data_IF_789512638977
#
_entry.id   IF_789512638977
#
_cell.length_a   1.000
_cell.length_b   1.000
_cell.length_c   1.000
_cell.angle_alpha   90.00
_cell.angle_beta   90.00
_cell.angle_gamma   90.00
#
_symmetry.space_group_name_H-M   'P 1'
#
loop_
_entity.id
_entity.type
_entity.pdbx_description
1 polymer ?
#
# COMPACT_ATOMS: atom_id res chain seq x y z
N UNK A 1 -21.76 21.07 -5.40
CA UNK A 1 -21.85 20.34 -6.98
C UNK A 1 -22.29 18.62 -6.72
N UNK A 2 -23.31 18.44 -6.90
CA UNK A 2 -24.12 17.04 -6.77
C UNK A 2 -23.07 16.17 -7.55
N UNK A 3 -22.80 14.98 -6.35
CA UNK A 3 -22.30 13.75 -7.29
C UNK A 3 -23.77 12.87 -8.09
N UNK A 4 -23.79 13.46 -9.13
CA UNK A 4 -23.86 12.12 -10.34
C UNK A 4 -23.80 11.24 -10.32
N UNK A 5 -24.90 9.95 -9.44
CA UNK A 5 -24.82 8.47 -9.71
C UNK A 5 -24.96 8.12 -10.95
N UNK A 6 -24.03 7.50 -11.65
CA UNK A 6 -23.70 6.75 -12.61
C UNK A 6 -24.91 5.69 -12.82
N UNK A 7 -25.52 4.99 -13.27
CA UNK A 7 -26.50 3.93 -12.91
C UNK A 7 -25.74 2.95 -12.81
N UNK A 8 -25.83 1.94 -11.42
CA UNK A 8 -25.11 0.75 -11.87
C UNK A 8 -26.14 -0.26 -12.46
N UNK A 9 -25.53 -0.72 -13.17
CA UNK A 9 -26.06 -2.31 -14.26
C UNK A 9 -27.10 -2.70 -13.20
N UNK A 10 -28.37 -3.48 -13.62
CA UNK A 10 -28.95 -4.54 -12.61
C UNK A 10 -28.63 -5.65 -11.78
N UNK A 11 -29.08 -6.09 -10.78
CA UNK A 11 -28.04 -7.16 -10.01
C UNK A 11 -28.19 -8.22 -10.87
N UNK A 12 -29.66 -8.14 -11.99
CA UNK A 12 -29.72 -9.66 -12.27
C UNK A 12 -28.86 -10.00 -13.78
N UNK A 13 -28.57 -9.10 -14.43
CA UNK A 13 -27.34 -8.51 -15.40
C UNK A 13 -25.65 -9.09 -15.40
N UNK A 14 -25.88 -8.52 -14.14
CA UNK A 14 -24.40 -9.06 -13.88
C UNK A 14 -24.29 -10.31 -13.05
N UNK A 15 -25.22 -10.54 -12.42
CA UNK A 15 -24.93 -12.41 -12.66
C UNK A 15 -24.61 -13.18 -13.17
N UNK A 16 -26.03 -13.07 -14.83
CA UNK A 16 -26.21 -14.08 -16.12
C UNK A 16 -24.58 -13.91 -16.60
N UNK A 17 -23.65 -12.49 -16.75
CA UNK A 17 -23.16 -12.31 -17.56
C UNK A 17 -21.82 -12.62 -16.73
N UNK A 18 -21.98 -12.23 -15.66
CA UNK A 18 -20.77 -12.98 -14.70
C UNK A 18 -20.39 -14.47 -14.51
N UNK A 19 -21.96 -15.31 -14.42
CA UNK A 19 -21.23 -16.75 -14.58
C UNK A 19 -20.96 -17.31 -15.62
N UNK A 20 -21.65 -16.59 -16.63
CA UNK A 20 -20.73 -16.83 -18.43
C UNK A 20 -19.41 -16.82 -18.57
N UNK A 21 -18.89 -15.13 -17.71
CA UNK A 21 -17.78 -14.83 -18.00
C UNK A 21 -17.08 -16.06 -17.00
N UNK A 22 -17.08 -16.34 -16.07
CA UNK A 22 -16.40 -16.98 -15.38
C UNK A 22 -16.01 -18.62 -15.88
N UNK A 23 -17.61 -19.01 -15.95
CA UNK A 23 -17.00 -20.47 -17.09
C UNK A 23 -16.12 -19.96 -18.56
N UNK A 24 -16.22 -19.11 -18.96
CA UNK A 24 -15.24 -19.20 -20.04
C UNK A 24 -14.09 -18.82 -19.91
N UNK A 25 -13.61 -18.11 -18.96
CA UNK A 25 -12.44 -18.06 -18.35
C UNK A 25 -11.59 -19.12 -17.56
N UNK A 26 -12.63 -19.71 -16.83
CA UNK A 26 -12.14 -21.06 -16.40
C UNK A 26 -12.01 -21.94 -17.26
N UNK A 27 -12.69 -22.37 -17.96
CA UNK A 27 -12.43 -23.10 -19.72
C UNK A 27 -11.32 -22.70 -20.38
N UNK A 28 -11.06 -21.83 -20.55
CA UNK A 28 -9.78 -21.17 -21.62
C UNK A 28 -8.38 -21.51 -20.92
N UNK A 29 -8.33 -21.26 -19.30
CA UNK A 29 -7.73 -21.48 -18.57
C UNK A 29 -7.13 -22.79 -18.58
N UNK A 30 -7.70 -24.13 -18.78
CA UNK A 30 -8.07 -25.18 -18.47
C UNK A 30 -7.93 -25.76 -19.74
N UNK A 31 -8.06 -25.13 -20.73
CA UNK A 31 -7.45 -25.41 -22.03
C UNK A 31 -5.99 -24.99 -22.60
N UNK A 32 -5.72 -23.88 -21.93
CA UNK A 32 -4.38 -22.98 -22.21
C UNK A 32 -3.30 -24.29 -21.29
N UNK A 33 -3.73 -24.80 -20.08
CA UNK A 33 -2.89 -25.81 -19.34
C UNK A 33 -2.67 -26.60 -19.65
N UNK A 34 -3.75 -27.50 -20.02
CA UNK A 34 -3.79 -28.75 -20.89
C UNK A 34 -2.99 -29.06 -22.24
N UNK A 35 -2.70 -28.05 -23.06
CA UNK A 35 -2.55 -27.90 -24.22
C UNK A 35 -0.57 -27.82 -24.05
N UNK A 36 -0.47 -27.02 -22.35
CA UNK A 36 0.97 -27.05 -22.56
C UNK A 36 1.64 -27.82 -21.79
N UNK A 37 0.62 -28.39 -21.15
CA UNK A 37 1.07 -29.90 -19.78
C UNK A 37 1.12 -30.58 -21.61
N UNK A 38 0.46 -30.76 -22.60
CA UNK A 38 0.45 -31.94 -23.17
C UNK A 38 1.92 -31.85 -24.43
N UNK A 39 1.76 -30.49 -24.39
CA UNK A 39 3.10 -29.91 -25.55
C UNK A 39 4.37 -30.14 -24.62
N UNK A 40 4.32 -29.89 -23.63
CA UNK A 40 5.72 -30.52 -22.53
C UNK A 40 5.90 -32.04 -22.32
N UNK A 41 4.83 -32.65 -22.65
CA UNK A 41 5.00 -34.21 -21.94
C UNK A 41 5.22 -35.02 -23.49
N UNK A 42 4.48 -33.95 -24.27
CA UNK A 42 4.72 -34.70 -25.98
C UNK A 42 6.23 -34.35 -26.62
N UNK A 43 6.98 -33.53 -25.50
CA UNK A 43 8.21 -32.20 -25.97
C UNK A 43 8.58 -32.34 -27.38
N UNK A 44 6.90 -31.38 -27.71
CA UNK A 44 7.20 -30.65 -29.03
C UNK A 44 8.15 -29.78 -29.22
N UNK A 45 9.24 -29.52 -30.13
CA UNK A 45 9.88 -28.07 -29.94
C UNK A 45 9.30 -27.50 -31.32
N UNK A 46 9.14 -26.42 -31.29
CA UNK A 46 8.84 -25.33 -32.22
C UNK A 46 9.94 -24.44 -33.13
N UNK A 47 11.52 -24.80 -32.77
CA UNK A 47 12.66 -24.58 -33.03
C UNK A 47 13.38 -25.03 -31.93
N UNK A 48 14.95 -25.74 -32.59
CA UNK A 48 15.83 -26.58 -31.72
C UNK A 48 17.12 -26.35 -32.50
N UNK A 49 18.34 -26.25 -31.91
CA UNK A 49 19.85 -25.98 -32.23
C UNK A 49 20.20 -27.42 -33.10
N UNK A 50 21.07 -27.94 -33.91
CA UNK A 50 21.01 -28.75 -35.08
C UNK A 50 21.84 -29.66 -33.83
N UNK A 51 21.97 -29.83 -32.89
CA UNK A 51 22.62 -30.70 -31.92
C UNK A 51 21.68 -31.03 -30.37
N UNK A 52 20.32 -29.99 -30.44
CA UNK A 52 19.72 -30.53 -30.20
C UNK A 52 19.59 -30.56 -28.36
N UNK A 53 20.54 -29.16 -27.73
CA UNK A 53 20.94 -29.01 -26.84
C UNK A 53 19.88 -27.53 -26.04
N UNK A 54 19.50 -26.78 -27.13
CA UNK A 54 19.06 -25.76 -26.71
C UNK A 54 17.02 -26.02 -27.35
N UNK A 55 16.17 -26.19 -27.26
CA UNK A 55 14.75 -26.08 -27.17
C UNK A 55 14.18 -25.31 -26.97
N UNK A 56 13.20 -24.19 -28.10
CA UNK A 56 11.59 -23.61 -27.80
C UNK A 56 10.63 -23.90 -27.86
N UNK A 57 10.08 -24.40 -26.67
CA UNK A 57 8.95 -24.53 -26.94
C UNK A 57 7.86 -24.36 -26.75
N UNK A 58 6.77 -24.72 -27.24
CA UNK A 58 5.28 -24.21 -26.80
C UNK A 58 5.48 -23.33 -25.66
N UNK A 59 5.88 -23.81 -24.68
CA UNK A 59 5.66 -22.77 -23.28
C UNK A 59 6.76 -21.49 -23.59
N UNK A 60 7.83 -21.84 -24.30
CA UNK A 60 8.60 -20.44 -23.99
C UNK A 60 7.81 -19.36 -25.16
N UNK A 61 7.23 -20.37 -26.28
CA UNK A 61 6.28 -19.04 -27.30
C UNK A 61 5.71 -18.36 -26.48
N UNK A 62 4.50 -18.78 -25.81
CA UNK A 62 3.71 -18.46 -25.07
C UNK A 62 4.16 -17.47 -23.93
N UNK A 63 5.36 -17.45 -23.09
CA UNK A 63 5.82 -17.16 -22.45
C UNK A 63 6.39 -15.15 -23.08
N UNK A 64 7.15 -15.52 -24.25
CA UNK A 64 7.51 -14.20 -25.05
C UNK A 64 6.38 -13.57 -25.05
N UNK A 65 5.55 -14.08 -26.20
CA UNK A 65 3.94 -13.70 -26.94
C UNK A 65 3.59 -12.65 -25.36
N UNK A 66 3.59 -13.15 -24.13
CA UNK A 66 2.80 -12.57 -23.13
C UNK A 66 3.99 -11.57 -22.60
N UNK A 67 5.17 -11.57 -22.61
CA UNK A 67 5.74 -10.81 -22.35
C UNK A 67 5.85 -9.60 -22.92
N UNK A 68 5.96 -9.82 -24.29
CA UNK A 68 6.04 -9.09 -25.70
C UNK A 68 4.51 -8.67 -25.27
N UNK A 69 3.32 -8.78 -24.90
CA UNK A 69 1.97 -8.32 -24.69
C UNK A 69 2.11 -7.55 -23.86
N UNK A 70 2.55 -7.54 -22.92
CA UNK A 70 3.05 -6.88 -21.53
C UNK A 70 3.62 -6.05 -21.29
N UNK A 71 3.98 -5.57 -22.21
CA UNK A 71 5.80 -4.89 -22.94
C UNK A 71 4.98 -3.49 -23.25
N UNK A 72 4.15 -3.94 -24.33
CA UNK A 72 3.51 -3.24 -25.41
C UNK A 72 2.39 -2.29 -24.97
N UNK A 73 1.64 -3.10 -23.58
CA UNK A 73 0.86 -2.24 -23.08
C UNK A 73 1.65 -1.17 -21.36
N UNK A 74 2.26 -2.07 -21.13
CA UNK A 74 3.23 -1.21 -20.03
C UNK A 74 3.61 -0.11 -20.68
N UNK A 75 4.60 0.15 -22.18
CA UNK A 75 4.82 1.29 -22.91
C UNK A 75 3.97 2.70 -23.30
N UNK A 76 3.15 1.65 -23.40
CA UNK A 76 1.61 2.85 -23.98
C UNK A 76 1.40 3.39 -22.36
N UNK A 77 1.23 2.41 -21.32
CA UNK A 77 0.85 3.24 -20.07
C UNK A 77 2.41 4.24 -19.52
N UNK A 78 3.52 4.04 -19.65
CA UNK A 78 4.59 5.20 -19.67
C UNK A 78 4.25 5.95 -20.75
N UNK A 79 3.77 6.06 -21.72
CA UNK A 79 3.60 7.45 -22.57
C UNK A 79 2.02 8.04 -21.96
N UNK A 80 1.22 7.55 -21.60
CA UNK A 80 0.32 8.26 -21.21
C UNK A 80 0.38 9.09 -19.73
N UNK A 81 1.48 8.47 -18.72
CA UNK A 81 1.79 8.66 -17.57
C UNK A 81 2.97 9.80 -17.80
N UNK A 82 3.71 9.79 -18.78
CA UNK A 82 4.39 10.75 -19.55
C UNK A 82 4.13 11.82 -19.79
N UNK A 83 2.97 11.79 -20.64
CA UNK A 83 1.84 13.14 -21.28
C UNK A 83 1.37 14.04 -19.98
N UNK A 84 0.68 13.31 -18.71
CA UNK A 84 0.06 14.11 -17.82
C UNK A 84 1.07 14.09 -16.98
N UNK A 85 2.08 14.15 -16.42
CA UNK A 85 3.01 14.57 -15.76
C UNK A 85 3.84 15.75 -16.69
N UNK A 86 3.44 16.13 -17.79
CA UNK A 86 4.01 16.89 -18.66
C UNK A 86 2.96 18.35 -18.67
N UNK A 87 1.70 17.97 -18.62
CA UNK A 87 0.70 18.38 -18.13
C UNK A 87 0.53 19.60 -16.74
N UNK A 88 0.43 17.94 -15.94
CA UNK A 88 0.86 18.22 -14.46
C UNK A 88 2.11 19.33 -14.42
N UNK A 89 3.16 19.20 -14.39
CA UNK A 89 4.83 20.40 -14.46
C UNK A 89 4.29 21.60 -14.98
N UNK A 90 3.46 21.79 -16.10
CA UNK A 90 3.19 23.28 -16.91
C UNK A 90 2.04 23.91 -15.85
N UNK A 91 1.37 23.26 -15.20
CA UNK A 91 0.43 24.08 -14.11
C UNK A 91 0.84 23.92 -12.53
N UNK A 92 2.19 23.77 -12.16
CA UNK A 92 2.93 23.50 -10.88
C UNK A 92 2.01 22.77 -9.97
N UNK A 93 2.68 22.71 -8.71
CA UNK A 93 2.30 22.02 -7.11
C UNK A 93 1.02 22.59 -7.27
N UNK A 94 -0.07 22.21 -6.64
CA UNK A 94 -1.20 22.85 -6.34
C UNK A 94 -1.08 23.76 -4.99
N UNK A 95 -1.92 25.40 -4.84
CA UNK A 95 -1.77 25.84 -3.90
C UNK A 95 -2.53 25.23 -2.58
N UNK A 96 -2.00 25.32 -1.68
CA UNK A 96 -2.48 24.89 0.10
C UNK A 96 -4.25 25.15 0.26
N UNK A 97 -4.73 25.98 -0.75
CA UNK A 97 -6.34 25.73 -0.49
C UNK A 97 -6.67 25.01 -1.06
N UNK A 98 -6.47 24.69 -2.37
CA UNK A 98 -6.80 23.69 -3.25
C UNK A 98 -6.49 22.05 -3.00
N UNK A 99 -5.12 22.15 -2.15
CA UNK A 99 -4.61 20.68 -2.14
C UNK A 99 -5.53 19.71 -1.08
N UNK A 100 -5.46 18.49 -1.78
CA UNK A 100 -6.21 17.38 -0.60
C UNK A 100 -5.29 17.14 0.39
N UNK A 101 -5.98 16.90 1.33
CA UNK A 101 -5.00 16.59 3.07
C UNK A 101 -4.62 15.36 2.59
N UNK A 102 -3.57 14.85 2.86
CA UNK A 102 -2.47 13.76 2.93
C UNK A 102 -2.20 13.15 4.20
N UNK A 103 -1.82 12.22 4.84
CA UNK A 103 -1.22 11.75 5.96
C UNK A 103 -0.06 10.32 5.37
N UNK A 104 1.02 10.99 5.33
CA UNK A 104 2.27 9.59 5.15
C UNK A 104 1.94 8.93 6.64
N UNK A 105 2.40 7.99 6.29
CA UNK A 105 1.90 6.94 7.24
C UNK A 105 3.55 6.20 7.09
N UNK A 106 4.46 5.98 8.53
CA UNK A 106 5.68 5.08 8.43
C UNK A 106 5.16 4.24 9.70
N UNK A 107 5.60 2.80 8.85
CA UNK A 107 5.46 1.81 10.21
C UNK A 107 7.12 1.00 10.66
N UNK A 108 7.56 0.83 11.79
CA UNK A 108 8.82 0.94 12.01
C UNK A 108 9.15 -0.04 13.13
N UNK A 109 10.24 -0.87 13.31
CA UNK A 109 10.20 -2.17 14.09
C UNK A 109 11.91 -2.58 13.94
N UNK A 110 12.40 -2.12 14.99
CA UNK A 110 14.20 -2.38 15.01
C UNK A 110 14.68 -2.53 13.78
N UNK A 111 14.62 -1.08 13.50
CA UNK A 111 15.31 -0.71 12.28
C UNK A 111 16.70 0.32 12.20
N UNK A 112 17.71 -0.53 11.09
CA UNK A 112 19.09 0.05 10.94
C UNK A 112 18.61 1.78 11.03
N UNK A 113 19.37 2.53 12.27
CA UNK A 113 19.18 3.44 12.18
C UNK A 113 19.46 4.78 11.06
N UNK A 114 20.38 4.16 10.16
CA UNK A 114 20.92 4.97 9.21
C UNK A 114 19.85 5.20 8.02
N UNK A 115 19.41 4.04 7.77
CA UNK A 115 18.34 3.55 6.85
C UNK A 115 16.74 4.27 7.24
N UNK A 116 16.79 4.25 8.56
CA UNK A 116 15.47 4.80 9.43
C UNK A 116 14.96 6.72 9.05
N UNK A 117 17.05 6.91 9.60
CA UNK A 117 16.74 8.44 9.02
C UNK A 117 16.70 8.69 7.33
N UNK A 118 17.60 8.24 6.85
CA UNK A 118 17.23 8.23 5.38
C UNK A 118 15.69 8.55 5.29
N UNK A 119 14.99 7.66 5.60
CA UNK A 119 13.50 7.46 5.39
C UNK A 119 12.72 8.57 5.60
N UNK A 120 13.32 9.20 7.18
CA UNK A 120 12.49 10.35 7.76
C UNK A 120 13.06 11.35 6.77
N UNK A 121 14.31 11.77 6.74
CA UNK A 121 14.95 12.89 6.09
C UNK A 121 13.95 13.33 4.92
N UNK A 122 14.04 12.04 3.96
CA UNK A 122 13.24 11.99 3.10
C UNK A 122 11.59 12.28 2.61
N UNK A 123 11.11 11.89 3.86
CA UNK A 123 9.64 12.29 4.58
C UNK A 123 9.29 14.13 4.36
N UNK A 124 10.34 14.32 5.49
CA UNK A 124 10.39 15.84 5.44
C UNK A 124 11.12 16.27 4.02
N UNK A 125 11.82 16.01 3.50
CA UNK A 125 11.79 16.59 1.80
C UNK A 125 10.30 16.78 0.95
N UNK A 126 9.00 16.05 0.95
CA UNK A 126 8.61 15.96 0.43
C UNK A 126 8.40 17.21 -0.11
N UNK A 127 7.85 17.65 -1.38
CA UNK A 127 7.30 18.94 -1.60
C UNK A 127 6.04 18.39 -2.09
N UNK A 128 5.12 18.86 -0.73
CA UNK A 128 3.67 18.72 -0.81
C UNK A 128 3.68 20.02 0.18
N UNK A 129 2.22 20.98 -0.04
CA UNK A 129 1.87 21.95 0.91
C UNK A 129 1.82 21.80 2.69
N UNK A 130 3.05 21.76 3.49
CA UNK A 130 2.86 21.43 4.87
C UNK A 130 1.60 21.60 5.76
N UNK A 131 1.09 22.27 5.38
CA UNK A 131 -0.47 22.54 6.04
C UNK A 131 -1.29 21.43 5.88
N UNK A 132 -1.29 20.72 4.49
CA UNK A 132 -2.59 19.55 3.87
C UNK A 132 -1.07 18.26 4.04
N UNK A 133 0.11 18.41 4.70
CA UNK A 133 0.59 17.10 5.08
C UNK A 133 0.83 16.73 6.29
N UNK A 134 0.09 15.70 6.59
CA UNK A 134 0.85 14.75 7.88
C UNK A 134 1.43 13.76 7.91
N UNK A 135 2.60 14.10 9.10
CA UNK A 135 3.75 12.41 9.03
C UNK A 135 3.08 11.63 10.08
N UNK A 136 2.96 10.63 10.29
CA UNK A 136 2.41 9.85 11.41
C UNK A 136 3.66 8.58 11.30
N UNK A 137 4.54 8.17 11.91
CA UNK A 137 5.66 6.89 12.27
C UNK A 137 5.00 6.55 13.38
N UNK A 138 4.40 5.15 13.27
CA UNK A 138 4.19 4.45 14.23
C UNK A 138 5.40 3.06 14.42
N UNK A 139 5.96 3.06 15.98
CA UNK A 139 7.07 1.99 16.06
C UNK A 139 5.85 0.93 16.76
N UNK A 140 6.30 -0.04 16.12
CA UNK A 140 6.05 -1.51 16.79
C UNK A 140 6.55 -2.29 17.96
N UNK A 141 7.36 -1.21 19.16
CA UNK A 141 7.95 -1.98 20.16
C UNK A 141 7.80 -0.16 21.34
N UNK A 142 7.69 -0.21 22.55
CA UNK A 142 7.30 0.44 23.69
C UNK A 142 8.44 0.07 24.43
N UNK A 143 9.83 -0.55 24.24
CA UNK A 143 10.51 -1.14 24.97
C UNK A 143 11.65 -0.45 25.28
N UNK A 144 12.24 0.24 25.76
CA UNK A 144 13.91 1.19 25.69
C UNK A 144 14.50 0.66 24.76
N UNK A 145 14.75 -0.58 23.83
CA UNK A 145 15.29 -1.14 22.98
C UNK A 145 14.79 -0.54 21.44
N UNK A 146 13.44 0.19 21.71
CA UNK A 146 12.82 0.41 20.76
C UNK A 146 12.57 2.26 20.41
N UNK A 147 13.01 2.90 21.52
CA UNK A 147 12.84 4.24 21.61
C UNK A 147 13.76 5.26 20.98
N UNK A 148 14.99 4.78 20.58
CA UNK A 148 15.54 5.34 19.33
C UNK A 148 14.97 6.05 18.38
N UNK A 149 14.22 5.00 17.61
CA UNK A 149 13.30 5.42 16.41
C UNK A 149 11.94 6.26 16.96
N UNK A 150 11.82 6.77 18.25
CA UNK A 150 11.28 7.64 18.52
C UNK A 150 12.19 9.04 18.67
N UNK A 151 13.54 8.66 19.52
CA UNK A 151 13.96 10.45 19.41
C UNK A 151 14.95 10.58 18.04
N UNK A 152 14.77 9.55 16.86
CA UNK A 152 15.55 10.08 15.72
C UNK A 152 13.82 10.77 15.38
N UNK A 153 12.91 10.57 15.24
CA UNK A 153 11.91 11.30 14.74
C UNK A 153 11.64 12.57 15.32
N UNK A 154 12.24 12.85 16.57
CA UNK A 154 11.77 14.11 17.25
C UNK A 154 13.30 14.58 16.59
N UNK A 155 14.34 14.19 16.52
CA UNK A 155 15.43 14.83 16.12
C UNK A 155 15.37 15.29 14.24
N UNK A 156 14.61 14.99 13.91
CA UNK A 156 14.64 15.10 12.70
C UNK A 156 13.54 15.96 11.98
N UNK A 157 12.74 16.53 13.10
CA UNK A 157 11.16 16.99 12.54
C UNK A 157 11.19 18.08 13.93
N UNK A 158 12.30 18.73 14.14
CA UNK A 158 12.41 19.55 16.11
C UNK A 158 12.09 20.76 15.64
N UNK A 159 11.90 20.98 14.12
CA UNK A 159 11.63 22.31 13.74
C UNK A 159 10.17 22.56 13.66
N UNK A 160 9.28 21.63 13.46
CA UNK A 160 8.17 20.92 12.63
C UNK A 160 7.23 20.88 14.36
N UNK A 161 7.92 21.17 15.56
CA UNK A 161 6.88 20.97 16.70
C UNK A 161 6.31 19.53 16.88
N UNK A 162 7.04 18.11 17.25
CA UNK A 162 6.87 16.87 16.72
C UNK A 162 6.44 16.45 18.01
N UNK A 163 5.41 15.87 17.77
CA UNK A 163 4.77 15.40 19.00
C UNK A 163 4.89 13.81 18.87
N UNK A 164 4.94 13.27 20.13
CA UNK A 164 5.97 11.91 20.19
C UNK A 164 4.58 11.19 21.89
N UNK A 165 4.04 10.03 21.33
CA UNK A 165 3.91 9.40 22.79
C UNK A 165 4.07 7.84 22.70
N UNK A 166 4.52 7.26 23.77
CA UNK A 166 4.77 5.97 24.04
C UNK A 166 3.38 5.04 24.47
N UNK A 167 2.37 4.59 23.99
CA UNK A 167 1.28 4.05 24.32
C UNK A 167 1.62 2.59 24.85
N UNK A 168 1.12 2.36 26.30
CA UNK A 168 1.24 0.86 27.02
C UNK A 168 0.10 -0.03 26.24
N UNK A 169 -0.27 -0.01 25.40
CA UNK A 169 -1.10 -0.78 24.50
C UNK A 169 -0.99 -0.80 23.22
N UNK A 170 -1.88 -1.39 22.49
CA UNK A 170 -2.36 -0.77 20.80
C UNK A 170 -3.78 -1.64 20.80
N UNK A 171 -4.39 -1.30 19.27
CA UNK A 171 -6.21 -0.99 19.50
C UNK A 171 -6.71 -2.70 19.61
N UNK A 172 -5.82 -3.67 19.58
CA UNK A 172 -6.41 -4.95 19.32
C UNK A 172 -6.16 -6.07 21.10
N UNK A 173 -5.23 -5.28 21.83
CA UNK A 173 -5.08 -5.96 23.12
C UNK A 173 -6.16 -5.37 23.91
N UNK A 174 -6.66 -6.04 25.00
CA UNK A 174 -7.62 -5.77 25.91
C UNK A 174 -6.43 -5.23 26.98
N UNK A 175 -7.17 -3.18 27.45
CA UNK A 175 -6.65 -2.53 27.79
C UNK A 175 -7.40 -2.48 29.46
N UNK A 176 -6.51 -3.34 30.40
CA UNK A 176 -7.04 -3.57 31.78
C UNK A 176 -6.75 -2.05 32.65
N UNK A 177 -7.37 -1.91 33.53
CA UNK A 177 -7.29 -0.55 34.42
C UNK A 177 -6.74 -0.94 35.59
N UNK A 178 -5.49 0.31 35.80
CA UNK A 178 -4.86 -0.72 36.40
C UNK A 178 -5.39 -0.59 38.16
N UNK A 179 -6.82 -0.38 38.31
CA UNK A 179 -7.06 -0.57 40.01
C UNK A 179 -8.38 -0.97 39.54
N UNK A 180 -8.75 -2.04 39.05
CA UNK A 180 -9.46 -3.64 38.80
C UNK A 180 -8.85 -4.10 40.18
N UNK A 181 -7.83 -4.43 40.80
CA UNK A 181 -7.82 -5.15 42.45
C UNK A 181 -8.41 -4.44 43.11
N UNK A 182 -9.47 -4.54 43.98
CA UNK A 182 -10.67 -3.84 45.56
C UNK A 182 -11.35 -2.90 44.49
N UNK A 183 -12.46 -3.83 44.28
CA UNK A 183 -14.01 -3.40 44.18
C UNK A 183 -14.55 -4.67 45.02
N UNK A 184 -15.02 -4.68 46.27
CA UNK A 184 -16.12 -5.36 46.83
C UNK A 184 -17.75 -5.38 46.26
N UNK A 185 -18.13 -6.69 46.32
CA UNK A 185 -19.50 -6.94 45.72
C UNK A 185 -20.36 -5.81 45.89
N UNK A 186 -21.21 -5.56 44.64
CA UNK A 186 -22.55 -4.57 44.58
C UNK A 186 -22.00 -3.71 43.91
N UNK A 187 -22.35 -3.41 42.55
CA UNK A 187 -23.30 -2.31 41.85
C UNK A 187 -22.89 -2.23 40.65
N UNK A 188 -23.52 -3.17 39.40
CA UNK A 188 -22.60 -2.99 37.79
C UNK A 188 -23.56 -2.18 37.26
N UNK A 189 -22.36 -0.82 37.30
CA UNK A 189 -22.40 0.31 35.80
C UNK A 189 -21.34 -0.10 34.97
N UNK A 190 -21.76 -0.98 33.92
CA UNK A 190 -20.61 -0.83 33.07
C UNK A 190 -20.39 0.31 31.96
N UNK A 191 -19.53 0.93 32.47
CA UNK A 191 -19.15 2.23 31.81
C UNK A 191 -17.94 1.23 30.81
N UNK A 192 -18.19 1.32 29.37
CA UNK A 192 -17.18 0.94 28.58
C UNK A 192 -16.24 2.11 28.91
N UNK A 193 -15.19 1.86 29.42
CA UNK A 193 -13.60 2.72 30.23
C UNK A 193 -12.75 2.43 29.10
N UNK A 194 -13.01 3.30 28.05
CA UNK A 194 -12.06 4.05 26.84
C UNK A 194 -10.63 3.72 27.55
N UNK A 195 -9.91 3.08 26.51
CA UNK A 195 -8.12 3.49 26.72
C UNK A 195 -7.97 4.52 26.56
N UNK A 196 -6.96 5.56 27.85
CA UNK A 196 -6.97 7.38 27.87
C UNK A 196 -5.49 7.13 26.61
N UNK A 197 -4.61 6.12 26.90
CA UNK A 197 -3.86 5.99 25.60
C UNK A 197 -4.43 6.11 24.17
N UNK A 198 -5.16 5.31 23.87
CA UNK A 198 -5.68 5.53 22.72
C UNK A 198 -6.51 6.54 22.63
N UNK A 199 -6.99 7.08 22.98
CA UNK A 199 -7.04 8.63 23.12
C UNK A 199 -6.66 10.00 22.95
N UNK A 200 -5.70 9.38 23.59
CA UNK A 200 -4.66 10.50 23.67
C UNK A 200 -3.75 10.53 21.84
N UNK A 201 -3.45 8.87 21.89
CA UNK A 201 -3.01 9.04 20.03
C UNK A 201 -4.05 9.31 19.28
N UNK A 202 -5.23 9.17 18.87
CA UNK A 202 -6.46 9.81 18.24
C UNK A 202 -6.54 11.23 18.01
N UNK A 203 -6.31 12.26 19.38
CA UNK A 203 -6.03 13.28 19.79
C UNK A 203 -4.57 13.90 19.03
N UNK A 204 -3.65 13.71 19.16
CA UNK A 204 -2.07 14.30 18.42
C UNK A 204 -2.48 13.38 17.19
N UNK A 205 -2.27 12.66 16.49
CA UNK A 205 -3.32 12.08 15.03
C UNK A 205 -3.91 13.21 14.44
N UNK A 206 -4.96 13.61 15.32
CA UNK A 206 -5.93 14.25 14.23
C UNK A 206 -5.67 16.00 14.25
N UNK A 207 -4.74 16.06 15.42
CA UNK A 207 -4.41 17.50 15.62
C UNK A 207 -2.54 18.34 15.51
N UNK A 208 -2.58 17.06 14.96
CA UNK A 208 -0.49 17.42 15.21
C UNK A 208 -0.25 17.10 13.74
N UNK A 209 0.30 17.40 13.03
CA UNK A 209 0.68 17.67 11.96
C UNK A 209 2.29 16.37 11.44
N UNK A 210 2.99 16.16 12.94
CA UNK A 210 4.35 15.37 12.84
C UNK A 210 3.61 14.70 13.99
N UNK A 211 3.86 13.24 13.89
CA UNK A 211 3.38 12.35 15.04
C UNK A 211 4.32 11.00 15.26
N UNK A 212 4.91 10.77 16.62
CA UNK A 212 5.45 9.24 16.18
C UNK A 212 4.80 8.66 17.62
N UNK A 213 4.18 7.79 17.17
CA UNK A 213 3.51 6.81 18.24
C UNK A 213 3.91 5.35 18.66
N UNK A 214 5.03 5.00 19.28
CA UNK A 214 5.81 4.03 20.39
C UNK A 214 4.31 2.90 20.66
N UNK A 215 3.97 1.85 20.54
CA UNK A 215 2.95 1.29 20.52
C UNK A 215 3.64 0.07 21.15
N UNK A 216 2.49 -1.01 21.83
CA UNK A 216 3.32 -2.71 22.03
C UNK A 216 3.08 -3.14 20.67
N UNK A 217 4.03 -4.24 20.83
CA UNK A 217 4.61 -4.87 19.61
C UNK A 217 3.10 -5.72 19.65
N UNK A 218 2.67 -5.79 18.08
CA UNK A 218 1.73 -6.22 17.35
C UNK A 218 2.09 -6.86 15.98
N UNK A 219 3.17 -6.27 15.34
CA UNK A 219 2.91 -7.03 13.85
C UNK A 219 2.72 -5.68 13.24
N UNK A 220 3.84 -5.28 11.67
CA UNK A 220 3.37 -4.75 10.53
C UNK A 220 1.67 -4.23 10.75
N UNK A 221 0.66 -5.27 10.52
CA UNK A 221 -0.73 -5.10 10.22
C UNK A 221 -0.86 -4.41 11.34
N UNK A 222 -0.65 -4.47 12.73
CA UNK A 222 -1.08 -3.52 13.62
C UNK A 222 -1.03 -2.73 14.17
N UNK A 223 0.90 -1.83 13.96
CA UNK A 223 1.31 -0.57 13.43
C UNK A 223 0.49 0.10 12.12
N UNK A 224 0.20 -0.94 11.03
CA UNK A 224 -0.44 -0.17 9.79
C UNK A 224 -2.37 0.22 10.61
N UNK A 225 -2.87 -0.43 10.93
CA UNK A 225 -4.01 -0.31 11.76
C UNK A 225 -4.03 0.73 12.65
N UNK A 226 -3.35 0.83 13.59
CA UNK A 226 -3.23 2.04 14.78
C UNK A 226 -2.64 3.10 13.86
N UNK A 227 -2.26 3.74 12.76
CA UNK A 227 -1.57 4.55 11.92
C UNK A 227 -3.77 4.99 11.36
N UNK A 228 -4.39 4.09 10.40
CA UNK A 228 -5.30 4.15 9.59
C UNK A 228 -6.70 4.64 10.35
N UNK A 229 -6.70 3.78 11.57
CA UNK A 229 -8.04 4.33 12.65
C UNK A 229 -7.76 5.09 13.86
N UNK A 230 -6.82 5.50 13.79
CA UNK A 230 -6.00 6.83 14.60
C UNK A 230 -6.20 8.51 13.29
N UNK A 231 -6.25 8.36 12.24
CA UNK A 231 -6.53 8.87 10.96
C UNK A 231 -7.96 9.26 10.97
N UNK A 232 -8.93 8.17 11.60
CA UNK A 232 -10.33 8.48 10.88
C UNK A 232 -10.33 8.76 9.70
N UNK A 233 -11.32 9.76 9.67
CA UNK A 233 -11.62 10.58 8.60
C UNK A 233 -11.18 11.75 8.28
N UNK A 234 -9.80 12.02 8.89
CA UNK A 234 -9.52 13.39 9.31
C UNK A 234 -8.21 13.65 7.78
N UNK A 235 -8.27 13.25 6.94
CA UNK A 235 -7.51 13.22 5.99
C UNK A 235 -8.35 12.59 4.51
N UNK A 236 -8.24 13.38 3.39
CA UNK A 236 -8.46 12.91 2.35
C UNK A 236 -7.71 11.36 1.35
N UNK A 237 -6.50 11.63 1.65
CA UNK A 237 -5.64 10.60 1.32
C UNK A 237 -4.87 10.08 2.51
N UNK A 238 -3.98 8.55 2.18
CA UNK A 238 -3.21 7.63 3.70
C UNK A 238 -2.13 7.57 2.27
N UNK A 239 -0.97 7.96 2.36
CA UNK A 239 0.07 7.08 2.02
C UNK A 239 1.42 5.98 2.98
N UNK A 240 1.52 5.18 2.59
CA UNK A 240 2.00 4.04 3.19
C UNK A 240 3.34 4.11 2.56
N UNK A 241 4.34 3.68 3.80
CA UNK A 241 5.80 4.13 3.24
C UNK A 241 6.39 2.65 4.19
N UNK A 242 7.15 2.14 3.94
CA UNK A 242 8.17 1.34 5.13
C UNK A 242 9.83 2.71 5.44
N UNK A 243 9.60 1.66 6.54
CA UNK A 243 10.52 2.54 7.11
C UNK A 243 12.08 2.58 6.65
N UNK A 244 12.51 1.64 5.98
CA UNK A 244 13.48 1.67 4.71
C UNK A 244 13.92 1.91 3.89
N UNK A 245 12.32 3.11 3.18
CA UNK A 245 12.85 3.30 2.31
C UNK A 245 12.93 4.99 2.30
N UNK A 246 13.58 5.45 1.17
CA UNK A 246 13.73 6.63 0.60
C UNK A 246 12.70 7.42 -0.39
N UNK A 247 11.88 8.19 -0.13
CA UNK A 247 11.37 8.56 -1.01
C UNK A 247 11.39 10.05 -1.60
N UNK A 248 11.43 9.83 -3.29
CA UNK A 248 11.19 11.35 -3.83
C UNK A 248 10.51 12.60 -4.18
N UNK A 249 11.46 13.62 -3.30
CA UNK A 249 10.61 15.01 -3.19
C UNK A 249 9.43 14.92 -4.31
N UNK A 250 9.20 14.25 -4.94
CA UNK A 250 8.05 14.50 -5.46
C UNK A 250 7.39 13.30 -5.97
N UNK A 251 7.50 12.56 -5.19
CA UNK A 251 6.91 10.99 -5.20
C UNK A 251 5.46 11.25 -4.53
N UNK A 252 5.06 11.98 -3.57
CA UNK A 252 3.98 12.33 -2.89
C UNK A 252 2.85 13.58 -3.90
N UNK A 253 3.41 14.14 -4.42
CA UNK A 253 2.51 15.09 -5.66
C UNK A 253 2.18 14.31 -6.79
N UNK A 254 2.92 13.52 -7.32
CA UNK A 254 2.62 12.70 -8.52
C UNK A 254 1.59 11.51 -8.08
N UNK A 255 1.91 11.34 -7.18
CA UNK A 255 0.69 10.03 -6.56
C UNK A 255 -0.82 10.76 -6.51
N UNK A 256 -0.84 11.93 -6.21
CA UNK A 256 -2.09 12.54 -5.56
C UNK A 256 -2.89 12.96 -6.58
N UNK A 257 -1.92 13.32 -8.00
CA UNK A 257 -2.16 13.86 -8.55
C UNK A 257 -3.05 12.91 -9.82
N UNK A 258 -2.46 11.40 -9.78
CA UNK A 258 -3.10 10.40 -10.26
C UNK A 258 -4.55 10.32 -9.70
N UNK A 259 -4.54 10.26 -8.39
CA UNK A 259 -5.92 10.23 -7.81
C UNK A 259 -6.89 11.17 -7.79
N UNK A 260 -6.64 12.31 -8.01
CA UNK A 260 -7.18 14.08 -8.56
C UNK A 260 -7.74 13.74 -9.83
N UNK A 261 -7.12 13.28 -10.98
CA UNK A 261 -7.62 13.00 -12.32
C UNK A 261 -8.71 12.26 -12.75
N UNK A 262 -8.54 10.92 -11.60
CA UNK A 262 -9.97 9.98 -11.71
C UNK A 262 -10.77 9.54 -10.39
N UNK A 263 -11.82 9.84 -10.23
CA UNK A 263 -12.68 9.70 -9.09
C UNK A 263 -12.50 8.23 -8.91
N UNK A 264 -12.56 7.07 -10.31
CA UNK A 264 -12.91 5.95 -9.85
C UNK A 264 -11.01 4.88 -9.66
N UNK A 265 -10.13 5.74 -9.24
CA UNK A 265 -9.01 4.86 -8.61
C UNK A 265 -9.15 5.70 -7.39
N UNK A 266 -9.00 4.18 -6.94
CA UNK A 266 -9.05 3.74 -5.14
C UNK A 266 -7.92 4.10 -4.42
N UNK A 267 -6.86 3.58 -5.22
CA UNK A 267 -5.22 3.36 -4.52
C UNK A 267 -4.38 3.46 -6.24
N UNK A 268 -3.00 4.23 -6.11
CA UNK A 268 -2.00 4.40 -6.94
C UNK A 268 -0.86 4.08 -6.15
N UNK A 269 0.05 3.46 -7.14
CA UNK A 269 1.18 3.29 -6.01
C UNK A 269 2.73 3.95 -7.14
N UNK A 270 3.55 3.90 -6.41
CA UNK A 270 5.24 4.32 -7.11
C UNK A 270 5.76 3.50 -7.68
N UNK A 271 6.85 3.84 -8.47
CA UNK A 271 8.14 3.12 -9.34
C UNK A 271 8.66 2.80 -7.22
N UNK A 272 9.28 1.51 -7.13
CA UNK A 272 9.98 1.29 -5.98
C UNK A 272 11.28 0.65 -6.73
N UNK A 273 12.46 1.19 -5.98
CA UNK A 273 13.78 0.42 -6.61
C UNK A 273 14.86 0.61 -5.74
N UNK A 274 15.78 -0.74 -6.14
CA UNK A 274 16.95 -1.14 -5.11
C UNK A 274 17.88 0.37 -5.21
N UNK A 275 17.88 0.47 -3.69
CA UNK A 275 18.30 1.71 -2.82
C UNK A 275 20.65 2.05 -3.89
N UNK A 276 21.07 0.74 -3.64
CA UNK A 276 22.40 0.24 -3.87
C UNK A 276 22.87 -0.72 -4.93
N UNK A 277 22.08 -0.38 -6.35
CA UNK A 277 21.84 -1.38 -7.19
C UNK A 277 23.47 -1.87 -7.91
N UNK A 278 24.55 -1.70 -7.73
CA UNK A 278 25.81 -1.69 -8.02
C UNK A 278 26.79 -1.99 -6.63
N UNK A 279 26.36 -2.38 -5.73
CA UNK A 279 27.24 -2.56 -4.54
C UNK A 279 27.67 -4.66 -4.52
N UNK A 280 26.57 -4.95 -5.20
CA UNK A 280 26.67 -6.64 -5.41
C UNK A 280 25.91 -6.97 -6.29
N UNK A 281 26.22 -8.62 -6.91
CA UNK A 281 25.74 -9.17 -7.67
C UNK A 281 23.99 -9.36 -7.38
N UNK A 282 24.29 -9.27 -6.07
CA UNK A 282 22.58 -9.60 -5.45
C UNK A 282 21.94 -8.67 -5.64
N UNK A 283 22.11 -7.19 -5.03
CA UNK A 283 21.52 -6.44 -5.44
C UNK A 283 21.38 -5.56 -6.89
N UNK A 284 22.37 -6.30 -7.71
CA UNK A 284 21.94 -5.88 -8.99
C UNK A 284 20.91 -6.18 -9.94
N UNK A 285 20.91 -8.29 -9.38
CA UNK A 285 19.79 -9.03 -9.72
C UNK A 285 18.48 -8.30 -9.07
N UNK A 286 18.13 -8.06 -7.91
CA UNK A 286 17.43 -7.81 -7.19
C UNK A 286 16.77 -6.01 -7.90
N UNK A 287 17.83 -5.44 -8.38
CA UNK A 287 17.20 -4.16 -9.41
C UNK A 287 16.70 -4.28 -10.25
N UNK A 288 17.12 -5.57 -11.39
CA UNK A 288 16.56 -6.02 -12.79
C UNK A 288 15.39 -7.05 -12.25
N UNK A 289 14.90 -7.29 -10.93
CA UNK A 289 13.73 -7.98 -10.82
C UNK A 289 12.21 -7.07 -10.64
N UNK A 290 13.31 -5.95 -9.67
CA UNK A 290 12.56 -5.13 -9.28
C UNK A 290 11.81 -4.00 -10.25
N UNK A 291 12.75 -3.43 -11.81
CA UNK A 291 12.41 -2.91 -12.94
C UNK A 291 11.72 -3.56 -13.33
N UNK A 292 11.70 -4.88 -13.64
CA UNK A 292 10.89 -5.46 -14.47
C UNK A 292 9.41 -5.48 -13.42
N UNK A 293 9.36 -5.93 -12.80
CA UNK A 293 8.34 -5.68 -11.55
C UNK A 293 7.27 -4.82 -11.59
N UNK A 294 8.13 -3.29 -11.27
CA UNK A 294 7.41 -1.85 -11.60
C UNK A 294 6.88 -1.53 -13.00
N UNK A 295 7.90 -1.56 -14.22
CA UNK A 295 7.82 -0.69 -15.08
C UNK A 295 7.41 -1.54 -16.37
N UNK A 296 7.03 -3.48 -16.14
CA UNK A 296 6.63 -4.09 -16.99
C UNK A 296 5.15 -4.75 -16.74
N UNK A 297 5.48 -5.15 -15.40
CA UNK A 297 4.18 -6.37 -15.37
C UNK A 297 3.08 -5.39 -14.72
N UNK A 298 3.37 -4.30 -13.73
CA UNK A 298 3.13 -3.30 -12.56
C UNK A 298 2.17 -2.26 -13.94
N UNK A 299 3.23 -1.47 -14.38
CA UNK A 299 2.78 -0.79 -15.87
C UNK A 299 1.61 -1.25 -16.52
N UNK A 300 1.37 -2.51 -17.04
CA UNK A 300 0.83 -3.23 -17.76
C UNK A 300 -0.54 -3.30 -17.04
N UNK A 301 -0.52 -3.89 -15.60
CA UNK A 301 -1.91 -3.67 -14.57
C UNK A 301 -2.70 -2.52 -14.70
N UNK A 302 -1.34 -1.24 -14.68
CA UNK A 302 -1.94 0.12 -14.24
C UNK A 302 -3.03 0.51 -15.72
N UNK A 303 -1.95 0.01 -16.90
CA UNK A 303 -2.95 0.27 -18.35
C UNK A 303 -4.48 -0.43 -18.40
N UNK A 304 -4.86 -1.58 -17.40
CA UNK A 304 -6.02 -2.08 -17.62
C UNK A 304 -6.74 -1.80 -16.15
N UNK A 305 -6.35 -0.58 -15.09
CA UNK A 305 -6.45 -0.29 -14.39
C UNK A 305 -7.02 -1.87 -13.10
N UNK A 306 -5.81 -2.63 -12.95
CA UNK A 306 -6.15 -3.60 -12.23
C UNK A 306 -4.92 -3.93 -11.39
N UNK A 307 -4.32 -3.15 -11.20
CA UNK A 307 -2.66 -3.65 -10.38
C UNK A 307 -3.07 -4.17 -9.01
N UNK A 308 -2.82 -5.41 -8.85
CA UNK A 308 -3.28 -6.60 -7.78
C UNK A 308 -2.25 -6.07 -6.30
N UNK A 309 -1.55 -5.52 -6.52
CA UNK A 309 -0.49 -5.27 -5.37
C UNK A 309 -0.11 -3.52 -5.46
N UNK A 310 -0.33 -3.07 -4.71
CA UNK A 310 0.44 -1.66 -4.53
C UNK A 310 1.23 -1.75 -3.25
N UNK A 311 2.49 -1.69 -3.81
CA UNK A 311 4.06 -1.91 -2.70
C UNK A 311 3.72 -0.97 -1.30
N UNK A 312 4.01 -1.70 -0.39
CA UNK A 312 3.96 -0.58 0.99
C UNK A 312 4.91 0.36 1.05
N UNK A 313 6.32 0.62 0.20
CA UNK A 313 6.89 1.10 -0.06
C UNK A 313 6.98 2.86 -0.19
N UNK A 314 5.09 2.66 -1.10
CA UNK A 314 5.19 3.82 -2.19
C UNK A 314 3.69 3.04 -2.40
N UNK A 315 2.44 3.51 -1.81
CA UNK A 315 1.16 3.54 -2.33
C UNK A 315 0.50 4.94 -1.53
N UNK A 316 -0.33 5.28 -2.23
CA UNK A 316 -1.04 6.31 -1.88
C UNK A 316 -2.61 5.55 -1.77
N UNK A 317 -3.67 5.76 -0.89
CA UNK A 317 -4.96 4.84 -0.80
C UNK A 317 -6.53 6.37 -0.98
N UNK A 318 -7.39 6.56 -1.15
CA UNK A 318 -8.27 7.25 -0.56
C UNK A 318 -8.86 6.38 0.42
N UNK A 319 -8.60 7.45 1.32
CA UNK A 319 -9.01 7.36 2.75
C UNK A 319 -10.15 6.69 3.29
N UNK A 320 -11.57 7.79 2.30
CA UNK A 320 -13.09 7.30 2.71
C UNK A 320 -12.98 5.79 2.12
N UNK A 321 -12.13 5.12 1.33
CA UNK A 321 -12.71 4.13 0.81
C UNK A 321 -11.90 3.12 1.73
N UNK A 322 -10.55 3.33 2.46
CA UNK A 322 -9.78 2.07 3.15
C UNK A 322 -10.43 2.48 4.77
N UNK A 323 -11.17 3.39 5.15
CA UNK A 323 -12.50 3.34 6.13
C UNK A 323 -13.12 2.54 6.26
N UNK A 324 -14.02 2.00 4.85
CA UNK A 324 -14.52 1.05 4.94
C UNK A 324 -14.70 -0.15 4.94
N UNK A 325 -13.26 -0.98 4.52
CA UNK A 325 -12.91 -2.31 4.55
C UNK A 325 -11.66 -2.16 5.51
N UNK A 326 -11.17 -1.06 6.99
CA UNK A 326 -10.38 -1.37 7.27
C UNK A 326 -10.37 -2.85 8.31
N UNK A 327 -11.51 -2.90 8.99
CA UNK A 327 -11.93 -3.88 9.82
C UNK A 327 -12.00 -5.16 9.60
N UNK A 328 -12.11 -5.65 7.76
CA UNK A 328 -12.30 -6.60 7.18
C UNK A 328 -10.98 -6.98 6.63
N UNK A 329 -10.16 -5.58 6.68
CA UNK A 329 -8.72 -6.11 6.04
C UNK A 329 -7.54 -6.36 7.21
N UNK A 330 -8.04 -6.39 8.56
CA UNK A 330 -7.34 -6.42 9.86
C UNK A 330 -7.62 -7.83 10.27
N UNK A 331 -8.77 -7.88 10.33
CA UNK A 331 -9.59 -9.51 10.54
C UNK A 331 -9.45 -10.74 9.45
N UNK A 332 -8.56 -10.20 8.58
CA UNK A 332 -8.28 -11.67 7.67
C UNK A 332 -8.00 -12.81 8.17
N UNK A 333 -8.89 -13.98 7.86
CA UNK A 333 -8.65 -15.00 8.43
C UNK A 333 -8.56 -16.09 7.15
N UNK A 334 -7.69 -17.15 6.84
CA UNK A 334 -7.25 -18.20 5.80
C UNK A 334 -7.68 -19.53 6.23
N UNK A 335 -8.47 -20.24 6.30
CA UNK A 335 -8.71 -21.34 6.88
C UNK A 335 -8.71 -21.24 8.16
N UNK A 336 -9.56 -20.35 8.98
CA UNK A 336 -9.63 -19.79 10.37
C UNK A 336 -8.19 -19.08 10.61
N UNK A 337 -7.04 -19.06 10.29
CA UNK A 337 -6.21 -18.78 11.15
C UNK A 337 -5.76 -17.47 10.43
N UNK A 338 -5.28 -16.16 11.53
CA UNK A 338 -4.74 -14.69 10.64
C UNK A 338 -4.02 -15.20 9.48
N UNK A 339 -4.17 -13.92 8.35
CA UNK A 339 -3.15 -13.95 7.67
C UNK A 339 -2.15 -12.65 8.38
N UNK A 340 -0.79 -13.12 8.28
CA UNK A 340 0.27 -11.79 8.94
C UNK A 340 1.31 -11.58 7.88
N UNK A 341 0.68 -12.01 6.20
CA UNK A 341 1.96 -11.96 5.23
C UNK A 341 0.83 -11.04 3.99
N UNK A 342 1.82 -9.94 3.47
CA UNK A 342 0.86 -9.45 2.30
C UNK A 342 -0.18 -8.48 2.65
N UNK A 343 0.12 -8.06 3.63
CA UNK A 343 -0.72 -6.63 4.00
C UNK A 343 -1.10 -5.43 2.48
N UNK A 344 -0.54 -5.12 1.80
CA UNK A 344 -0.55 -4.68 0.74
C UNK A 344 -1.36 -4.81 -0.57
N UNK A 345 -0.94 -6.43 -0.67
CA UNK A 345 -1.89 -7.06 -1.59
C UNK A 345 -3.03 -6.91 -1.34
N UNK A 346 -3.55 -7.30 0.16
CA UNK A 346 -4.35 -7.65 0.60
C UNK A 346 -5.28 -6.08 0.56
N UNK A 347 -4.91 -4.72 1.13
CA UNK A 347 -5.39 -3.53 0.77
C UNK A 347 -5.60 -2.72 -0.43
N UNK A 348 -4.99 -3.87 -1.80
CA UNK A 348 -5.07 -3.64 -3.00
C UNK A 348 -6.33 -4.24 -3.59
N UNK A 349 -6.44 -5.72 -3.00
CA UNK A 349 -7.56 -6.41 -3.17
C UNK A 349 -8.91 -5.97 -2.82
N UNK A 350 -8.82 -5.28 -1.68
CA UNK A 350 -9.88 -4.78 -0.83
C UNK A 350 -10.91 -3.72 -1.49
N UNK A 351 -9.24 -2.87 -2.21
CA UNK A 351 -10.03 -1.74 -3.28
C UNK A 351 -10.18 -2.08 -4.45
N UNK A 352 -10.12 -3.12 -5.56
CA UNK A 352 -10.38 -3.52 -6.39
C UNK A 352 -11.64 -4.36 -6.29
N UNK A 353 -11.95 -5.45 -5.04
CA UNK A 353 -13.35 -5.81 -4.51
C UNK A 353 -14.43 -5.14 -4.13
N UNK A 354 -14.40 -3.83 -3.88
CA UNK A 354 -15.62 -2.54 -3.80
C UNK A 354 -15.61 -1.93 -5.38
N UNK A 355 -14.97 -2.32 -6.31
CA UNK A 355 -14.83 -1.79 -7.69
C UNK A 355 -14.30 -0.66 -7.98
N UNK A 356 -13.13 -0.22 -7.46
CA UNK A 356 -12.21 0.53 -7.47
C UNK A 356 -11.47 0.19 -8.16
N UNK A 357 -10.69 1.13 -9.67
CA UNK A 357 -9.49 1.14 -10.26
C UNK A 357 -8.27 1.60 -9.29
N UNK A 358 -7.09 0.45 -9.79
CA UNK A 358 -5.91 0.57 -8.35
C UNK A 358 -5.06 0.81 -10.08
N UNK A 359 -4.10 1.70 -9.73
CA UNK A 359 -3.00 1.98 -10.78
C UNK A 359 -1.41 2.19 -10.07
#
# INVERSE_FOLDING_TARGET
MTQQDVPKPSQAARHCSGLVRRVLTITFALLILGLMTWAYAAGVPLASDRYGLLAFGLYGAFLSAHLVAQSLFAYLEHRRVAAAARRAAARGPPEAATARSVALTISAYQEDPAYLRQCLVSARALVYPRARLRVLMVVDGNRAEDLYMVDMFREVFADEDPATYVWDGNYHQPWEPAAAGAAGEGAYREVEAEDPGRLAVEALVKTRRCVCVAQRWGGKREVMYTAFKALGDSVDYVQVCDSDTRLDPMALLELVRVLDEDPRVGAVGGDVRILNPLDSWVSFLSSLRYWVAFNVERACQSYFHCVSCISGPLGLYRNNLLQQFLEAWYNQKFLGTHCTFGDDRHLTNRMLSMGYATK
#
